data_IF_406459483938
#
_entry.id   IF_406459483938
#
_cell.length_a   1.000
_cell.length_b   1.000
_cell.length_c   1.000
_cell.angle_alpha   90.00
_cell.angle_beta   90.00
_cell.angle_gamma   90.00
#
_symmetry.space_group_name_H-M   'P 1'
#
loop_
_entity.id
_entity.type
_entity.pdbx_description
1 polymer ?
#
# COMPACT_ATOMS: atom_id res chain seq x y z
N UNK A 1 -1.23 -9.00 -0.19
CA UNK A 1 -2.52 -9.00 1.20
C UNK A 1 -3.98 -9.91 1.11
N UNK A 2 -4.83 -9.35 0.41
CA UNK A 2 -5.94 -10.20 0.57
C UNK A 2 -6.51 -11.07 -0.56
N UNK A 3 -5.11 -12.20 -1.01
CA UNK A 3 -4.97 -13.27 -1.84
C UNK A 3 -3.90 -14.03 -0.76
N UNK A 4 -4.42 -13.74 0.92
CA UNK A 4 -4.11 -15.05 1.50
C UNK A 4 -5.28 -15.28 2.72
N UNK A 5 -4.85 -15.99 3.41
CA UNK A 5 -6.31 -16.88 4.61
C UNK A 5 -6.26 -15.63 5.35
N UNK A 6 -6.87 -15.90 6.55
CA UNK A 6 -7.16 -15.19 7.79
C UNK A 6 -6.12 -14.62 8.46
N UNK A 7 -6.26 -13.95 8.73
CA UNK A 7 -4.86 -12.50 9.74
C UNK A 7 -3.77 -12.77 9.19
N UNK A 8 -4.25 -12.70 7.73
CA UNK A 8 -2.94 -12.68 6.49
C UNK A 8 -1.61 -13.65 6.92
N UNK A 9 -2.34 -14.93 7.11
CA UNK A 9 -1.58 -16.44 7.02
C UNK A 9 -1.96 -17.64 6.36
N UNK A 10 -1.39 -18.10 5.76
CA UNK A 10 -1.16 -19.38 5.11
C UNK A 10 -2.03 -18.62 3.51
N UNK A 11 -2.25 -19.44 2.40
CA UNK A 11 -2.51 -19.42 1.48
C UNK A 11 -4.41 -19.25 1.59
N UNK A 12 -4.88 -18.47 0.60
CA UNK A 12 -6.48 -17.82 0.18
C UNK A 12 -7.31 -19.17 0.71
N UNK A 13 -8.65 -18.79 0.84
CA UNK A 13 -9.47 -19.73 0.89
C UNK A 13 -9.96 -20.51 -0.66
N UNK A 14 -10.31 -19.35 -1.12
CA UNK A 14 -9.88 -19.48 -2.46
C UNK A 14 -8.98 -19.18 -3.81
N UNK A 15 -8.03 -20.41 -3.87
CA UNK A 15 -6.99 -20.22 -4.35
C UNK A 15 -6.86 -19.87 -6.23
N UNK A 16 -8.12 -20.62 -6.84
CA UNK A 16 -8.67 -20.18 -8.31
C UNK A 16 -8.65 -18.95 -8.25
N UNK A 17 -9.93 -18.64 -7.70
CA UNK A 17 -9.97 -16.99 -7.70
C UNK A 17 -9.05 -16.30 -7.14
N UNK A 18 -8.02 -16.17 -6.43
CA UNK A 18 -6.79 -15.68 -6.02
C UNK A 18 -5.88 -15.45 -7.41
N UNK A 19 -5.41 -16.43 -8.32
CA UNK A 19 -5.26 -16.96 -9.34
C UNK A 19 -5.65 -15.81 -10.61
N UNK A 20 -7.42 -15.86 -10.30
CA UNK A 20 -8.31 -15.16 -11.53
C UNK A 20 -8.17 -13.92 -11.38
N UNK A 21 -7.76 -13.05 -10.36
CA UNK A 21 -7.57 -11.75 -9.77
C UNK A 21 -6.13 -11.43 -10.29
N UNK A 22 -5.23 -11.89 -10.03
CA UNK A 22 -3.89 -11.79 -10.44
C UNK A 22 -3.88 -12.11 -12.09
N UNK A 23 -4.05 -12.71 -12.47
CA UNK A 23 -4.43 -12.89 -14.34
C UNK A 23 -5.12 -11.63 -14.94
N UNK A 24 -6.44 -11.15 -14.10
CA UNK A 24 -6.86 -9.84 -14.72
C UNK A 24 -6.34 -8.68 -14.52
N UNK A 25 -5.45 -8.52 -13.76
CA UNK A 25 -4.43 -7.01 -13.29
C UNK A 25 -4.21 -6.40 -15.02
N UNK A 26 -3.47 -7.26 -15.30
CA UNK A 26 -2.89 -6.89 -16.75
C UNK A 26 -3.57 -6.25 -17.60
N UNK A 27 -4.62 -7.63 -17.92
CA UNK A 27 -6.09 -6.79 -18.82
C UNK A 27 -6.65 -5.44 -18.44
N UNK A 28 -6.63 -5.22 -17.27
CA UNK A 28 -7.42 -4.08 -17.10
C UNK A 28 -6.08 -2.71 -17.03
N UNK A 29 -5.11 -3.03 -17.65
CA UNK A 29 -3.93 -2.03 -17.51
C UNK A 29 -2.88 -1.59 -15.86
N UNK A 30 -3.59 -2.59 -14.87
CA UNK A 30 -2.22 -2.52 -13.89
C UNK A 30 -1.09 -3.03 -13.80
N UNK A 31 -0.62 -1.77 -13.86
CA UNK A 31 0.97 -2.26 -13.94
C UNK A 31 1.39 -1.55 -12.72
N UNK A 32 1.17 -1.33 -11.41
CA UNK A 32 1.73 -0.93 -10.09
C UNK A 32 1.29 -2.46 -9.12
N UNK A 33 2.16 -3.44 -8.77
CA UNK A 33 1.41 -4.25 -7.29
C UNK A 33 2.10 -4.29 -6.37
N UNK A 34 1.14 -3.94 -4.82
CA UNK A 34 1.77 -4.05 -3.81
C UNK A 34 1.50 -5.16 -3.18
N UNK A 35 3.11 -5.76 -2.34
CA UNK A 35 3.06 -6.96 -1.72
C UNK A 35 4.21 -6.90 -0.69
N UNK A 36 4.32 -7.58 0.20
CA UNK A 36 5.12 -8.27 1.10
C UNK A 36 5.43 -9.23 0.90
N UNK A 37 6.78 -9.73 1.49
CA UNK A 37 6.95 -11.17 1.85
C UNK A 37 6.48 -11.58 3.32
N UNK A 38 6.33 -10.85 4.03
CA UNK A 38 5.28 -10.90 5.34
C UNK A 38 3.69 -11.78 5.27
N UNK A 39 3.38 -11.03 3.96
CA UNK A 39 1.91 -11.71 3.56
C UNK A 39 1.79 -13.58 3.53
N UNK A 40 0.87 -14.10 3.98
CA UNK A 40 0.63 -15.21 4.01
C UNK A 40 2.19 -15.99 4.88
N UNK A 41 2.54 -15.90 5.76
CA UNK A 41 3.95 -15.38 5.17
C UNK A 41 4.32 -16.35 3.65
N UNK A 42 5.03 -15.39 3.12
CA UNK A 42 5.66 -15.19 1.27
C UNK A 42 4.35 -15.70 0.38
N UNK A 43 3.34 -16.34 0.63
CA UNK A 43 2.23 -16.74 0.05
C UNK A 43 1.90 -15.80 -1.35
N UNK A 44 1.72 -14.60 -0.86
CA UNK A 44 1.66 -13.45 -1.92
C UNK A 44 2.72 -13.19 -2.69
N UNK A 45 4.02 -13.39 -2.50
CA UNK A 45 5.27 -13.22 -3.43
C UNK A 45 4.82 -14.40 -4.16
N UNK A 46 4.91 -15.87 -3.71
CA UNK A 46 5.03 -16.93 -4.27
C UNK A 46 3.81 -16.71 -5.88
N UNK A 47 2.86 -17.06 -5.31
CA UNK A 47 1.70 -16.75 -6.41
C UNK A 47 1.78 -15.35 -7.41
N UNK A 48 2.90 -14.13 -6.92
CA UNK A 48 2.68 -13.38 -8.22
C UNK A 48 4.22 -13.83 -8.95
N UNK A 49 4.63 -14.73 -8.80
CA UNK A 49 6.03 -15.27 -9.33
C UNK A 49 5.42 -16.36 -9.90
N UNK A 50 3.96 -16.74 -10.10
CA UNK A 50 3.29 -17.67 -11.11
C UNK A 50 3.10 -17.16 -12.28
N UNK A 51 3.04 -15.51 -12.31
CA UNK A 51 2.55 -14.69 -13.21
C UNK A 51 3.52 -13.97 -13.92
N UNK A 52 3.39 -14.16 -15.92
CA UNK A 52 3.93 -13.88 -16.74
C UNK A 52 3.86 -12.09 -16.53
N UNK A 53 3.91 -10.72 -16.07
CA UNK A 53 3.84 -9.51 -16.14
C UNK A 53 4.48 -9.15 -17.27
N UNK A 54 3.97 -7.90 -17.92
CA UNK A 54 4.17 -7.16 -18.75
C UNK A 54 5.22 -6.73 -18.85
N UNK A 55 5.93 -5.78 -19.72
CA UNK A 55 7.07 -5.53 -19.26
C UNK A 55 6.83 -3.98 -18.50
N UNK A 56 7.39 -3.30 -18.15
CA UNK A 56 7.56 -2.19 -17.17
C UNK A 56 6.18 -2.44 -15.84
N UNK A 57 5.69 -3.35 -16.00
CA UNK A 57 5.05 -4.21 -14.10
C UNK A 57 5.89 -3.54 -13.30
N UNK A 58 5.94 -2.70 -12.32
CA UNK A 58 6.24 -2.48 -10.98
C UNK A 58 5.66 -3.75 -10.01
N UNK A 59 6.62 -4.34 -9.46
CA UNK A 59 6.14 -5.10 -8.09
C UNK A 59 6.88 -4.29 -7.10
N UNK A 60 6.51 -3.84 -6.18
CA UNK A 60 6.62 -3.36 -4.76
C UNK A 60 6.37 -4.19 -3.90
N UNK A 61 7.65 -5.02 -3.09
CA UNK A 61 7.35 -5.50 -1.60
C UNK A 61 7.91 -5.06 -1.04
N UNK A 62 7.63 -5.61 0.48
CA UNK A 62 8.63 -5.05 1.40
C UNK A 62 9.48 -6.44 2.12
N UNK A 63 9.93 -5.82 3.21
CA UNK A 63 10.22 -7.02 4.04
C UNK A 63 11.03 -6.48 5.21
N UNK A 64 11.44 -7.04 6.22
CA UNK A 64 11.40 -6.43 7.71
C UNK A 64 10.49 -6.48 8.92
N UNK A 65 10.10 -7.28 8.36
CA UNK A 65 8.67 -7.83 9.27
C UNK A 65 8.39 -9.37 9.26
N UNK A 66 8.80 -9.75 10.55
CA UNK A 66 8.96 -11.49 10.72
C UNK A 66 7.14 -11.76 11.31
N UNK A 67 7.00 -12.62 11.30
CA UNK A 67 5.65 -13.29 11.55
C UNK A 67 5.68 -14.63 12.62
N UNK A 68 5.15 -14.69 13.97
CA UNK A 68 5.12 -15.76 14.65
C UNK A 68 3.45 -16.21 14.33
N UNK A 69 2.53 -15.85 13.99
CA UNK A 69 1.10 -16.53 13.73
C UNK A 69 0.12 -15.55 12.87
N UNK A 70 -1.02 -15.60 13.11
CA UNK A 70 -2.06 -14.53 12.04
C UNK A 70 -2.32 -13.68 12.99
N UNK A 71 -2.05 -12.61 12.35
CA UNK A 71 -2.24 -10.96 12.81
C UNK A 71 -0.98 -10.91 13.69
N UNK A 72 -0.44 -11.64 13.46
CA UNK A 72 0.75 -10.75 14.58
C UNK A 72 1.91 -10.30 13.90
N UNK A 73 2.51 -9.48 14.26
CA UNK A 73 3.93 -8.53 13.16
C UNK A 73 4.79 -8.05 13.87
N UNK A 74 6.18 -8.19 14.20
CA UNK A 74 7.27 -8.14 14.87
C UNK A 74 8.12 -7.31 13.92
N UNK A 75 8.67 -6.13 13.91
CA UNK A 75 9.80 -5.75 13.11
C UNK A 75 11.08 -6.25 13.60
N UNK A 76 12.02 -6.73 12.17
CA UNK A 76 13.19 -6.82 12.43
C UNK A 76 14.13 -6.32 11.30
N UNK A 77 14.76 -5.50 11.80
CA UNK A 77 15.50 -4.46 11.55
C UNK A 77 17.23 -4.49 11.36
N UNK A 78 17.47 -5.81 10.88
CA UNK A 78 19.09 -6.65 11.50
C UNK A 78 19.10 -6.41 10.18
N UNK A 79 20.76 -5.76 9.55
CA UNK A 79 21.37 -6.14 8.23
C UNK A 79 20.81 -6.91 7.48
N UNK A 80 21.51 -8.21 8.36
CA UNK A 80 21.64 -9.38 7.34
C UNK A 80 20.42 -9.99 7.42
N UNK A 81 19.16 -9.69 8.40
CA UNK A 81 17.44 -10.12 7.82
C UNK A 81 17.26 -9.52 6.79
N UNK A 82 17.19 -8.09 6.29
CA UNK A 82 17.12 -7.33 5.39
C UNK A 82 17.56 -7.98 3.91
N UNK A 83 18.96 -8.51 4.15
CA UNK A 83 19.19 -8.57 3.34
C UNK A 83 18.26 -10.33 2.89
N UNK A 84 18.11 -10.70 3.63
CA UNK A 84 18.07 -11.98 3.76
C UNK A 84 16.18 -12.03 2.68
N UNK A 85 15.91 -10.75 3.53
CA UNK A 85 14.23 -10.46 3.12
C UNK A 85 14.41 -10.61 1.77
N UNK A 86 15.16 -9.42 0.94
CA UNK A 86 15.78 -8.81 -0.38
C UNK A 86 15.88 -10.35 -1.47
N UNK A 87 17.00 -10.66 -1.26
CA UNK A 87 17.50 -12.48 -1.60
C UNK A 87 16.24 -13.25 -1.51
N UNK A 88 15.25 -12.95 -0.76
CA UNK A 88 14.19 -14.15 -0.86
C UNK A 88 13.05 -14.16 -1.63
N UNK A 89 12.62 -12.07 -1.19
CA UNK A 89 11.97 -12.13 -2.37
C UNK A 89 12.40 -12.00 -3.78
N UNK A 90 13.49 -11.27 -4.08
CA UNK A 90 13.92 -11.92 -5.41
C UNK A 90 13.76 -13.33 -5.73
N UNK A 91 14.20 -14.40 -5.28
CA UNK A 91 13.72 -15.76 -5.83
C UNK A 91 12.41 -16.13 -5.71
N UNK A 92 11.21 -15.84 -4.70
CA UNK A 92 10.26 -16.09 -4.96
C UNK A 92 9.10 -15.46 -5.87
N UNK A 93 9.74 -13.87 -6.16
CA UNK A 93 9.54 -13.69 -7.55
C UNK A 93 9.41 -13.39 -8.96
N UNK A 94 10.97 -14.41 -8.78
CA UNK A 94 11.62 -14.59 -9.69
C UNK A 94 12.22 -13.73 -11.07
N UNK A 95 12.73 -12.55 -10.36
CA UNK A 95 13.44 -11.21 -10.77
C UNK A 95 14.54 -11.11 -10.46
N UNK A 96 15.49 -10.68 -11.01
CA UNK A 96 17.19 -10.25 -10.70
C UNK A 96 17.26 -9.27 -9.76
N UNK A 97 16.74 -8.11 -9.94
CA UNK A 97 16.50 -6.96 -9.49
C UNK A 97 15.09 -6.54 -9.42
N UNK A 98 14.57 -5.99 -7.93
CA UNK A 98 12.96 -5.74 -7.12
C UNK A 98 12.78 -4.42 -7.25
N UNK A 99 12.05 -4.55 -8.47
CA UNK A 99 11.78 -2.41 -9.03
C UNK A 99 11.69 -1.45 -8.03
N UNK A 100 10.85 -2.31 -6.57
CA UNK A 100 10.31 -1.58 -5.58
C UNK A 100 10.74 -2.20 -4.58
N UNK A 101 11.46 -1.70 -3.39
CA UNK A 101 11.41 -2.34 -2.44
C UNK A 101 11.54 -1.15 -1.03
N UNK A 102 10.43 -1.83 -0.19
CA UNK A 102 10.16 -0.98 1.08
C UNK A 102 10.62 -1.84 2.16
N UNK A 103 11.15 -0.69 3.17
CA UNK A 103 11.15 -0.85 4.41
C UNK A 103 9.73 -1.37 5.33
N UNK A 104 9.15 -2.26 5.62
CA UNK A 104 8.32 -2.62 5.66
C UNK A 104 7.99 -1.60 7.48
N UNK A 105 8.39 -1.69 8.31
CA UNK A 105 8.47 -0.97 9.51
C UNK A 105 10.09 -0.90 9.94
N UNK A 106 10.12 0.10 10.59
CA UNK A 106 11.40 0.75 11.54
C UNK A 106 11.58 -0.32 12.80
N UNK A 107 12.59 -0.82 13.14
CA UNK A 107 12.58 -1.47 13.90
C UNK A 107 13.79 -0.63 15.02
N UNK A 108 12.67 -0.48 16.32
CA UNK A 108 13.27 0.29 17.08
C UNK A 108 14.76 0.10 18.21
N UNK A 109 14.68 -1.55 17.82
CA UNK A 109 15.93 -1.83 18.24
C UNK A 109 17.08 -2.35 18.09
N UNK A 110 17.57 -1.45 16.17
CA UNK A 110 18.32 -1.18 15.69
C UNK A 110 18.53 -0.10 15.30
N UNK A 111 19.43 0.44 15.28
CA UNK A 111 20.08 2.14 14.74
C UNK A 111 19.54 2.06 13.34
N UNK A 112 18.72 3.29 13.28
CA UNK A 112 17.92 3.61 11.77
C UNK A 112 19.22 3.84 11.03
N UNK A 113 20.03 4.07 10.83
CA UNK A 113 21.28 3.98 10.32
C UNK A 113 21.97 2.86 9.54
N UNK A 114 21.57 2.32 10.40
CA UNK A 114 22.31 0.86 10.19
C UNK A 114 21.40 -0.16 9.11
N UNK A 115 19.68 0.01 9.59
CA UNK A 115 19.40 -0.53 8.36
C UNK A 115 18.75 0.64 7.30
N UNK A 116 19.22 1.79 7.21
CA UNK A 116 18.94 2.42 6.30
C UNK A 116 20.65 2.41 5.02
N UNK A 117 21.39 1.80 5.77
CA UNK A 117 23.24 1.71 5.24
C UNK A 117 22.97 0.24 4.53
N UNK A 118 22.08 -0.45 5.24
CA UNK A 118 21.98 -1.27 4.76
C UNK A 118 21.21 -1.59 3.43
N UNK A 119 19.97 -0.93 3.66
CA UNK A 119 19.75 -0.97 2.20
C UNK A 119 19.95 -0.33 1.17
N UNK A 120 20.75 1.21 1.10
CA UNK A 120 21.82 1.39 0.48
C UNK A 120 22.82 0.52 -0.08
N UNK A 121 23.36 -0.28 0.54
CA UNK A 121 24.21 -1.11 0.03
C UNK A 121 23.54 -1.80 -1.10
N UNK A 122 22.13 -2.48 -0.79
CA UNK A 122 22.00 -3.91 -1.79
C UNK A 122 21.33 -3.13 -3.15
N UNK A 123 20.97 -1.64 -2.76
CA UNK A 123 20.66 -0.91 -3.68
C UNK A 123 22.03 -0.44 -4.97
N UNK A 124 22.71 -0.45 -4.23
CA UNK A 124 24.38 -0.19 -5.07
C UNK A 124 24.55 -1.37 -5.85
N UNK A 125 24.22 -2.30 -4.55
CA UNK A 125 24.66 -3.82 -5.59
C UNK A 125 23.68 -4.06 -6.65
N UNK A 126 22.70 -3.15 -6.93
CA UNK A 126 21.71 -3.48 -8.04
C UNK A 126 20.40 -4.25 -7.38
N UNK A 127 20.34 -5.24 -6.48
CA UNK A 127 19.42 -5.86 -5.74
C UNK A 127 17.99 -5.13 -5.78
N UNK A 128 18.21 -3.87 -5.56
CA UNK A 128 16.90 -3.07 -5.41
C UNK A 128 16.71 -2.12 -6.44
N UNK A 129 16.08 -2.02 -7.26
CA UNK A 129 16.01 -0.65 -8.05
C UNK A 129 15.40 0.84 -7.53
N UNK A 130 14.63 0.82 -6.70
CA UNK A 130 14.04 1.75 -6.14
C UNK A 130 13.65 1.76 -4.40
N UNK A 131 13.88 2.54 -3.73
CA UNK A 131 13.67 2.06 -2.19
C UNK A 131 12.46 2.93 -1.76
N UNK A 132 11.32 2.60 -0.75
CA UNK A 132 10.27 2.82 -0.49
C UNK A 132 10.46 3.03 1.48
N UNK A 133 9.17 3.24 1.84
CA UNK A 133 9.52 3.76 3.68
C UNK A 133 7.80 3.42 4.05
N UNK A 134 7.66 2.40 5.02
CA UNK A 134 6.54 2.12 5.53
C UNK A 134 6.02 2.66 6.69
N UNK A 135 5.13 3.89 7.36
CA UNK A 135 4.75 3.91 8.28
C UNK A 135 5.41 4.90 9.34
N UNK A 136 5.67 5.91 8.51
CA UNK A 136 7.22 6.65 8.83
C UNK A 136 6.45 8.24 8.96
N UNK A 137 7.20 9.21 10.06
CA UNK A 137 7.22 10.51 10.09
C UNK A 137 8.18 11.05 9.36
N UNK A 138 7.86 12.47 9.08
CA UNK A 138 8.38 13.36 7.92
C UNK A 138 10.18 13.07 8.23
N UNK A 139 10.71 13.51 9.89
CA UNK A 139 12.07 12.63 10.18
C UNK A 139 12.58 11.36 9.93
N UNK A 140 11.78 10.80 9.69
CA UNK A 140 12.25 9.46 9.73
C UNK A 140 12.30 9.35 8.16
N UNK A 141 11.66 10.09 7.12
CA UNK A 141 12.06 9.92 5.83
C UNK A 141 13.26 11.15 5.58
N UNK A 142 13.23 12.09 6.20
CA UNK A 142 14.35 12.60 6.47
C UNK A 142 15.74 12.36 6.60
N UNK A 143 15.85 11.14 7.62
CA UNK A 143 16.76 10.85 7.83
C UNK A 143 17.12 9.87 7.15
N UNK A 144 16.52 9.07 6.14
CA UNK A 144 16.56 7.98 5.00
C UNK A 144 16.93 8.33 4.24
N UNK A 145 16.60 9.82 4.00
CA UNK A 145 17.13 10.69 2.81
C UNK A 145 18.99 10.58 2.85
N UNK A 146 19.06 10.70 4.01
CA UNK A 146 20.88 10.84 3.80
C UNK A 146 21.72 9.86 3.35
N UNK A 147 20.78 8.37 2.99
CA UNK A 147 21.18 7.35 2.53
C UNK A 147 20.84 6.79 1.39
N UNK A 148 19.78 7.07 0.58
CA UNK A 148 19.06 6.73 -0.49
C UNK A 148 17.81 7.98 -0.99
N UNK A 149 17.72 7.58 -2.11
CA UNK A 149 16.07 8.69 -2.81
C UNK A 149 15.27 8.00 -2.12
N UNK A 150 14.48 8.76 -1.46
CA UNK A 150 13.27 7.50 -0.91
C UNK A 150 11.98 7.83 -2.07
N UNK A 151 11.86 7.23 -2.96
CA UNK A 151 11.24 6.83 -3.98
C UNK A 151 9.03 6.70 -3.86
N UNK A 152 8.86 6.31 -2.47
CA UNK A 152 7.82 5.61 -1.81
C UNK A 152 7.55 6.14 -0.53
N UNK A 153 6.59 6.62 -0.15
CA UNK A 153 6.15 6.28 1.66
C UNK A 153 4.64 5.77 1.48
N UNK A 154 4.75 4.52 2.25
CA UNK A 154 3.01 3.67 2.49
C UNK A 154 2.82 3.75 3.84
N UNK A 155 2.01 4.88 4.01
CA UNK A 155 0.98 4.88 5.54
C UNK A 155 -0.08 4.59 5.88
N UNK A 156 -0.76 4.78 6.41
CA UNK A 156 -2.51 4.69 6.66
C UNK A 156 -2.64 5.52 6.28
N UNK A 157 -3.68 6.25 5.69
CA UNK A 157 -4.54 7.18 5.08
C UNK A 157 -5.71 7.07 4.31
N UNK A 158 -7.28 7.04 4.83
CA UNK A 158 -8.23 7.36 3.62
C UNK A 158 -9.14 8.35 4.52
N UNK A 159 -10.13 8.41 4.08
CA UNK A 159 -11.17 9.49 4.61
C UNK A 159 -11.10 9.50 5.91
N UNK A 160 -11.32 8.69 6.47
CA UNK A 160 -11.55 8.85 7.94
C UNK A 160 -10.52 8.45 8.86
N UNK A 161 -9.30 8.31 8.45
CA UNK A 161 -7.99 8.22 8.92
C UNK A 161 -6.96 9.49 8.44
N UNK A 162 -6.68 10.66 8.99
CA UNK A 162 -5.57 11.39 8.70
C UNK A 162 -4.55 11.73 9.39
N UNK A 163 -3.95 10.40 10.42
CA UNK A 163 -2.83 10.64 10.83
C UNK A 163 -1.53 10.86 10.16
N UNK A 164 -1.64 10.61 8.79
CA UNK A 164 -0.45 10.31 7.89
C UNK A 164 -0.73 11.88 6.85
N UNK A 165 -1.47 12.70 7.29
CA UNK A 165 -1.79 14.09 6.58
C UNK A 165 -0.60 14.84 6.17
N UNK A 166 0.22 15.08 7.26
CA UNK A 166 1.81 15.83 7.33
C UNK A 166 2.39 15.19 6.16
N UNK A 167 2.70 13.73 6.36
CA UNK A 167 3.46 12.71 5.72
C UNK A 167 3.15 13.35 4.16
N UNK A 168 1.76 12.97 4.18
CA UNK A 168 1.29 13.74 2.39
C UNK A 168 2.00 14.42 1.63
N UNK A 169 1.48 15.46 2.22
CA UNK A 169 1.65 17.50 2.74
C UNK A 169 3.29 16.89 1.95
N UNK A 170 4.52 16.35 3.18
CA UNK A 170 5.66 16.33 2.33
C UNK A 170 6.19 15.71 1.73
N UNK A 171 5.07 14.47 1.13
CA UNK A 171 5.46 13.91 -0.36
C UNK A 171 5.15 14.45 -1.17
N UNK A 172 4.02 15.56 -1.28
CA UNK A 172 3.85 16.25 -2.57
C UNK A 172 4.59 17.36 -2.67
N UNK A 173 5.32 18.23 -1.74
CA UNK A 173 6.32 18.95 -1.77
C UNK A 173 7.55 18.49 -2.16
N UNK A 174 7.95 17.24 -1.94
CA UNK A 174 9.09 16.68 -2.38
C UNK A 174 9.42 15.94 -3.75
N UNK A 175 8.12 15.60 -3.86
CA UNK A 175 8.21 14.62 -5.71
C UNK A 175 8.30 12.70 -4.99
N UNK A 176 7.69 12.77 -3.91
CA UNK A 176 7.73 11.50 -2.98
C UNK A 176 6.04 10.78 -3.55
N UNK A 177 6.18 9.78 -4.08
CA UNK A 177 5.34 8.83 -4.69
C UNK A 177 4.26 9.05 -3.00
N UNK A 178 3.13 8.71 -2.81
CA UNK A 178 2.49 8.43 -1.15
C UNK A 178 1.52 7.29 -1.75
N UNK A 179 1.36 6.11 -1.03
CA UNK A 179 0.93 4.87 -1.10
C UNK A 179 -0.03 4.59 0.06
N UNK A 180 -1.55 4.93 0.20
CA UNK A 180 -2.46 5.10 0.99
C UNK A 180 -2.56 3.35 1.29
N UNK A 181 -1.76 2.76 2.71
CA UNK A 181 -2.81 1.46 2.79
C UNK A 181 -4.10 1.69 3.53
N UNK A 182 -5.23 0.92 3.38
CA UNK A 182 -6.34 0.34 3.96
C UNK A 182 -7.31 1.80 3.32
N UNK A 183 -6.99 2.17 1.76
CA UNK A 183 -7.56 3.38 1.28
C UNK A 183 -9.32 3.50 1.49
N UNK A 184 -9.96 2.30 1.38
CA UNK A 184 -11.18 1.85 1.28
C UNK A 184 -11.96 2.62 2.38
N UNK A 185 -11.60 2.62 3.84
CA UNK A 185 -11.92 2.67 5.05
C UNK A 185 -12.52 4.18 4.96
N UNK A 186 -13.94 4.02 5.22
CA UNK A 186 -15.36 5.31 5.05
C UNK A 186 -16.01 5.26 6.13
N UNK A 187 -15.83 4.38 7.21
CA UNK A 187 -16.39 4.33 9.10
C UNK A 187 -17.41 4.66 8.92
N UNK A 188 -18.43 5.69 9.43
CA UNK A 188 -19.52 5.44 9.19
C UNK A 188 -19.85 6.53 8.84
N UNK A 189 -19.53 7.23 7.40
CA UNK A 189 -19.59 8.01 6.28
C UNK A 189 -20.62 6.76 5.18
N UNK A 190 -20.16 5.33 5.19
CA UNK A 190 -20.54 4.75 4.78
C UNK A 190 -22.07 4.29 4.59
N UNK A 191 -22.35 4.32 6.32
CA UNK A 191 -23.71 4.26 6.42
C UNK A 191 -25.06 4.51 5.61
N UNK A 192 -26.30 3.84 5.75
CA UNK A 192 -27.36 4.17 4.56
C UNK A 192 -27.09 5.89 5.11
N UNK A 193 -27.88 6.46 4.06
CA UNK A 193 -28.00 8.08 4.32
C UNK A 193 -26.97 9.01 4.78
N UNK A 194 -25.09 8.20 5.20
CA UNK A 194 -24.58 8.69 4.89
C UNK A 194 -24.00 9.85 3.86
N UNK A 195 -23.50 10.93 3.95
CA UNK A 195 -22.26 11.46 2.41
C UNK A 195 -22.03 10.71 1.97
N UNK A 196 -21.38 9.27 1.74
CA UNK A 196 -20.55 8.71 1.09
C UNK A 196 -22.24 7.77 0.29
N UNK A 197 -22.75 7.09 1.33
CA UNK A 197 -24.14 6.76 0.80
C UNK A 197 -24.78 7.71 -0.58
N UNK A 198 -24.97 8.44 -0.02
CA UNK A 198 -25.81 9.73 -0.82
C UNK A 198 -25.41 10.45 -2.14
N UNK A 199 -23.61 10.51 -2.07
CA UNK A 199 -23.22 10.57 -3.48
C UNK A 199 -22.76 9.58 -4.50
N UNK A 200 -22.99 8.28 -3.81
CA UNK A 200 -23.22 6.89 -4.39
C UNK A 200 -24.16 6.87 -5.52
N UNK A 201 -25.41 7.25 -4.29
CA UNK A 201 -26.74 7.22 -5.02
C UNK A 201 -26.77 8.39 -6.54
N UNK A 202 -26.80 9.47 -5.75
CA UNK A 202 -26.36 10.40 -7.39
C UNK A 202 -25.67 9.97 -8.50
N UNK A 203 -24.37 9.27 -8.24
CA UNK A 203 -23.21 9.28 -8.99
C UNK A 203 -23.02 7.95 -9.96
N UNK A 204 -24.82 7.07 -9.36
CA UNK A 204 -24.76 5.52 -10.01
C UNK A 204 -23.50 4.82 -9.32
N UNK A 205 -22.88 4.95 -8.36
CA UNK A 205 -21.72 4.06 -8.13
C UNK A 205 -21.43 3.78 -6.83
N UNK A 206 -20.72 2.75 -6.42
CA UNK A 206 -20.33 2.18 -4.88
C UNK A 206 -19.92 3.61 -4.59
N UNK A 207 -20.06 3.43 -2.60
CA UNK A 207 -19.58 4.15 -1.71
C UNK A 207 -18.13 3.91 -1.88
N UNK A 208 -17.34 2.85 -1.77
CA UNK A 208 -16.30 2.67 -2.21
C UNK A 208 -15.16 2.84 -3.23
N UNK A 209 -16.00 3.03 -4.67
CA UNK A 209 -15.82 3.89 -6.01
C UNK A 209 -15.62 5.28 -5.51
N UNK A 210 -16.59 6.09 -4.48
CA UNK A 210 -16.60 7.53 -4.02
C UNK A 210 -15.28 7.58 -3.29
N UNK A 211 -15.19 6.74 -2.48
CA UNK A 211 -13.91 6.72 -1.15
C UNK A 211 -12.63 6.75 -2.14
N UNK A 212 -12.63 6.16 -2.91
CA UNK A 212 -11.23 5.91 -3.78
C UNK A 212 -10.93 6.92 -4.60
N UNK A 213 -11.83 7.38 -5.11
CA UNK A 213 -12.31 8.67 -5.81
C UNK A 213 -11.65 9.79 -5.28
N UNK A 214 -12.05 10.28 -4.19
CA UNK A 214 -11.56 10.87 -3.20
C UNK A 214 -10.03 10.75 -2.66
N UNK A 215 -9.45 9.78 -2.66
CA UNK A 215 -8.25 9.44 -2.36
C UNK A 215 -7.50 10.04 -3.31
N UNK A 216 -7.61 9.80 -4.63
CA UNK A 216 -7.17 9.77 -5.90
C UNK A 216 -7.14 11.45 -6.11
N UNK A 217 -7.91 12.02 -5.27
CA UNK A 217 -8.30 13.57 -5.97
C UNK A 217 -7.14 14.38 -5.04
N UNK A 218 -6.86 13.59 -3.88
CA UNK A 218 -6.47 14.41 -2.73
C UNK A 218 -4.84 15.01 -3.27
N UNK A 219 -4.18 14.38 -4.20
CA UNK A 219 -2.73 14.86 -4.27
C UNK A 219 -2.69 14.06 -5.53
N UNK A 220 -1.64 14.44 -6.36
CA UNK A 220 -1.09 13.81 -7.67
C UNK A 220 0.06 13.15 -7.52
N UNK A 221 0.56 13.15 -6.39
CA UNK A 221 1.47 11.86 -5.69
C UNK A 221 0.97 10.41 -5.55
N UNK A 222 -0.31 10.58 -4.99
CA UNK A 222 -1.07 9.47 -4.42
C UNK A 222 -1.07 8.35 -5.27
N UNK A 223 -0.62 7.23 -4.71
CA UNK A 223 -1.47 5.69 -5.64
C UNK A 223 -1.78 5.19 -4.80
N UNK A 224 -3.09 4.81 -4.55
CA UNK A 224 -4.19 3.88 -3.80
C UNK A 224 -3.42 2.52 -4.51
N UNK A 225 -3.74 1.61 -3.13
CA UNK A 225 -3.40 0.18 -3.06
C UNK A 225 -4.57 -0.71 -2.89
N UNK A 226 -5.98 -0.66 -3.47
CA UNK A 226 -7.42 -0.91 -2.86
C UNK A 226 -7.34 -2.42 -3.84
N UNK A 227 -6.65 -3.61 -2.23
CA UNK A 227 -6.62 -5.10 -2.57
C UNK A 227 -8.03 -5.39 -2.26
N UNK A 228 -7.94 -6.34 -2.75
CA UNK A 228 -9.55 -7.27 -3.39
C UNK A 228 -9.05 -8.99 -3.49
N UNK A 229 -9.70 -9.96 -2.70
CA UNK A 229 -9.37 -11.38 -3.68
C UNK A 229 -10.66 -11.91 -4.25
N UNK A 230 -11.53 -10.68 -5.29
CA UNK A 230 -12.47 -11.58 -6.44
C UNK A 230 -12.22 -10.11 -7.29
N UNK A 231 -12.94 -10.72 -8.63
CA UNK A 231 -12.02 -10.20 -9.65
C UNK A 231 -13.29 -9.23 -9.67
N UNK A 232 -14.57 -9.43 -9.33
CA UNK A 232 -15.47 -8.10 -9.65
C UNK A 232 -15.39 -7.08 -9.06
N UNK A 233 -14.32 -6.97 -7.64
CA UNK A 233 -14.37 -5.87 -6.25
C UNK A 233 -12.85 -5.50 -7.22
N UNK A 234 -12.32 -6.13 -8.03
CA UNK A 234 -10.90 -5.50 -8.66
C UNK A 234 -11.51 -4.50 -9.93
N UNK A 235 -12.56 -5.26 -10.67
CA UNK A 235 -13.30 -4.27 -11.81
C UNK A 235 -13.68 -3.03 -11.51
N UNK A 236 -14.47 -3.69 -10.25
CA UNK A 236 -15.29 -1.91 -9.47
C UNK A 236 -13.98 -0.94 -8.91
N UNK A 237 -13.16 -1.76 -8.16
CA UNK A 237 -11.81 -0.70 -7.60
C UNK A 237 -11.02 0.18 -9.07
N UNK A 238 -10.90 -0.41 -10.31
CA UNK A 238 -10.00 0.07 -11.72
C UNK A 238 -10.82 1.22 -12.15
N UNK A 239 -12.44 0.71 -12.14
CA UNK A 239 -13.71 1.58 -12.58
C UNK A 239 -13.23 3.10 -12.27
N UNK A 240 -13.19 2.96 -10.14
CA UNK A 240 -13.39 3.86 -9.77
C UNK A 240 -12.35 5.42 -9.67
N UNK A 241 -11.23 4.76 -11.04
CA UNK A 241 -10.29 5.64 -11.45
C UNK A 241 -10.76 6.79 -12.48
N UNK A 242 -11.74 6.57 -12.93
CA UNK A 242 -12.25 7.71 -13.90
C UNK A 242 -13.86 8.17 -13.39
N UNK A 243 -13.89 8.04 -11.93
CA UNK A 243 -14.39 8.75 -11.48
C UNK A 243 -13.84 10.40 -10.96
N UNK A 244 -14.68 11.12 -11.28
CA UNK A 244 -14.57 12.41 -10.99
C UNK A 244 -15.26 12.78 -9.96
N UNK A 245 -14.78 13.19 -8.72
CA UNK A 245 -15.89 14.38 -7.88
C UNK A 245 -15.94 15.59 -8.23
N UNK A 246 -16.79 16.15 -8.30
CA UNK A 246 -16.89 17.92 -8.15
C UNK A 246 -16.49 18.68 -6.80
N UNK A 247 -15.60 19.49 -6.77
CA UNK A 247 -14.75 20.33 -6.08
C UNK A 247 -15.64 20.45 -4.15
N UNK A 248 -17.39 20.25 -4.79
CA UNK A 248 -18.36 21.11 -3.65
C UNK A 248 -18.35 19.33 -2.94
N UNK A 249 -18.17 18.10 -4.22
CA UNK A 249 -18.10 17.00 -3.49
C UNK A 249 -16.94 16.72 -2.63
N UNK A 250 -15.76 16.71 -3.08
CA UNK A 250 -14.34 16.78 -2.23
C UNK A 250 -14.40 17.49 -0.80
N UNK A 251 -15.01 18.61 -0.82
CA UNK A 251 -15.09 19.43 0.25
C UNK A 251 -16.00 19.46 1.05
N UNK A 252 -17.24 18.61 1.33
CA UNK A 252 -18.22 17.86 1.89
C UNK A 252 -17.68 16.63 2.47
N UNK A 253 -17.14 16.24 1.57
CA UNK A 253 -16.13 14.66 2.10
C UNK A 253 -15.08 14.42 2.62
N UNK A 254 -14.11 15.92 2.66
CA UNK A 254 -13.24 15.90 3.66
C UNK A 254 -13.97 16.90 4.82
N UNK A 255 -14.89 17.72 5.10
CA UNK A 255 -15.58 18.76 6.16
C UNK A 255 -15.98 16.75 7.30
N UNK A 256 -16.92 16.00 6.58
CA UNK A 256 -17.20 15.09 7.04
C UNK A 256 -16.38 13.88 7.57
N UNK A 257 -15.34 13.44 6.83
CA UNK A 257 -14.19 12.69 6.65
C UNK A 257 -13.40 12.84 8.13
N UNK A 258 -13.18 14.60 8.23
CA UNK A 258 -12.23 14.75 9.54
C UNK A 258 -13.21 15.03 11.00
N UNK A 259 -14.11 15.66 10.72
CA UNK A 259 -15.70 15.12 11.85
C UNK A 259 -14.94 13.95 12.51
N UNK A 260 -15.41 12.82 11.12
CA UNK A 260 -15.02 11.54 12.12
C UNK A 260 -13.63 11.04 12.41
N UNK A 261 -12.91 11.39 11.83
CA UNK A 261 -11.43 11.47 12.61
C UNK A 261 -11.37 12.08 13.95
N UNK A 262 -11.89 13.73 14.11
CA UNK A 262 -11.77 14.30 15.41
C UNK A 262 -12.76 13.49 16.16
N UNK A 263 -13.55 12.70 15.65
CA UNK A 263 -14.09 11.77 17.16
C UNK A 263 -13.70 10.33 17.49
N UNK A 264 -12.95 10.35 17.11
CA UNK A 264 -12.28 8.94 16.93
C UNK A 264 -10.77 9.42 17.66
N UNK A 265 -10.26 10.64 17.56
CA UNK A 265 -9.13 11.12 18.61
C UNK A 265 -9.30 11.29 20.09
N UNK A 266 -10.64 11.39 20.32
CA UNK A 266 -11.29 11.92 21.47
C UNK A 266 -12.00 10.54 22.33
N UNK A 267 -11.93 9.03 22.01
CA UNK A 267 -11.57 8.26 22.73
C UNK A 267 -10.63 7.43 22.73
#
# INVERSE_FOLDING_TARGET
MRITGDGIWGPPKDLAEARRVLARLPELGVNFIDTADSYGPFISEDLLGEVKWPEGTVIATKGGLTRAGPGVWMPVGRPEYLRQCVMMSLRRLKLERLPLWQLHRIDPKVPRDEQFSAIAEMQREGLIGHVGLSEVKVEEIEGARRHFTVATVQNLYNLVNRQSEEVLTFCEQEGIGFVPWFPLAAGGLARPGGVLDTLATRLGVTPSAVALAWVLQRSPVVLPIPGTGQVQHLEENVAAAGLTLSPEDCAALDLQGRAEWDKLQKR
#
